data_IF_552782296094
#
_entry.id   IF_552782296094
#
_cell.length_a   1.000
_cell.length_b   1.000
_cell.length_c   1.000
_cell.angle_alpha   90.00
_cell.angle_beta   90.00
_cell.angle_gamma   90.00
#
_symmetry.space_group_name_H-M   'P 1'
#
loop_
_entity.id
_entity.type
_entity.pdbx_description
1 polymer ?
#
# COMPACT_ATOMS: atom_id res chain seq x y z
N UNK A 1 -27.22 -11.67 -0.37
CA UNK A 1 -25.84 -10.60 -0.49
C UNK A 1 -24.59 -11.56 -0.18
N UNK A 2 -24.65 -12.31 0.74
CA UNK A 2 -23.48 -13.00 0.98
C UNK A 2 -23.24 -14.06 0.05
N UNK A 3 -24.21 -14.56 -0.40
CA UNK A 3 -24.87 -15.65 -1.39
C UNK A 3 -24.13 -15.46 -2.74
N UNK A 4 -24.55 -13.65 -2.96
CA UNK A 4 -24.09 -13.21 -4.42
C UNK A 4 -22.99 -12.98 -4.34
N UNK A 5 -22.04 -12.65 -3.30
CA UNK A 5 -20.81 -12.24 -2.96
C UNK A 5 -20.07 -13.56 -3.19
N UNK A 6 -20.41 -14.93 -2.38
CA UNK A 6 -20.26 -15.63 -2.65
C UNK A 6 -19.89 -16.55 -4.16
N UNK A 7 -20.70 -16.30 -5.04
CA UNK A 7 -20.73 -16.45 -6.48
C UNK A 7 -19.77 -15.83 -7.52
N UNK A 8 -19.51 -14.29 -6.99
CA UNK A 8 -18.80 -13.36 -7.37
C UNK A 8 -17.23 -13.66 -7.29
N UNK A 9 -17.36 -13.67 -6.44
CA UNK A 9 -15.31 -14.08 -5.64
C UNK A 9 -14.98 -14.96 -6.64
N UNK A 10 -15.59 -16.56 -6.78
CA UNK A 10 -14.75 -17.41 -7.59
C UNK A 10 -14.27 -16.94 -9.02
N UNK A 11 -15.44 -15.89 -9.53
CA UNK A 11 -15.09 -15.50 -10.90
C UNK A 11 -14.14 -14.78 -10.69
N UNK A 12 -13.98 -13.99 -9.98
CA UNK A 12 -12.73 -12.99 -9.84
C UNK A 12 -11.37 -13.32 -9.42
N UNK A 13 -11.42 -14.44 -8.95
CA UNK A 13 -9.86 -15.41 -8.45
C UNK A 13 -9.48 -16.42 -10.02
N UNK A 14 -9.86 -15.90 -10.92
CA UNK A 14 -9.29 -16.30 -12.26
C UNK A 14 -9.14 -18.06 -12.53
N UNK A 15 -10.06 -18.80 -11.97
CA UNK A 15 -10.29 -19.95 -12.24
C UNK A 15 -11.84 -20.45 -12.61
N UNK A 16 -12.59 -19.44 -13.10
CA UNK A 16 -12.96 -19.38 -14.89
C UNK A 16 -13.36 -18.69 -15.79
N UNK A 17 -14.13 -18.51 -16.45
CA UNK A 17 -13.83 -17.68 -17.96
C UNK A 17 -13.72 -16.58 -17.66
N UNK A 18 -13.26 -15.43 -18.66
CA UNK A 18 -12.49 -13.94 -18.67
C UNK A 18 -14.07 -13.35 -18.49
N UNK A 19 -14.38 -12.79 -17.73
CA UNK A 19 -15.20 -12.06 -17.42
C UNK A 19 -15.53 -10.50 -17.90
N UNK A 20 -16.85 -11.32 -18.76
CA UNK A 20 -17.24 -9.79 -19.31
C UNK A 20 -17.83 -8.48 -18.91
N UNK A 21 -18.15 -7.30 -19.99
CA UNK A 21 -18.33 -6.44 -19.32
C UNK A 21 -19.98 -6.32 -18.40
N UNK A 22 -20.58 -7.10 -18.75
CA UNK A 22 -22.24 -7.73 -18.36
C UNK A 22 -21.73 -8.14 -16.73
N UNK A 23 -20.84 -9.30 -16.74
CA UNK A 23 -20.54 -9.53 -15.08
C UNK A 23 -19.84 -7.99 -14.72
N UNK A 24 -18.86 -7.06 -14.97
CA UNK A 24 -18.37 -5.99 -14.43
C UNK A 24 -19.90 -5.38 -13.76
N UNK A 25 -21.10 -4.92 -14.64
CA UNK A 25 -21.95 -4.21 -14.34
C UNK A 25 -22.74 -5.32 -13.09
N UNK A 26 -22.83 -6.17 -13.41
CA UNK A 26 -23.48 -7.17 -11.88
C UNK A 26 -22.43 -6.75 -10.66
N UNK A 27 -20.98 -6.81 -10.68
CA UNK A 27 -20.15 -6.95 -9.75
C UNK A 27 -20.35 -5.50 -9.10
N UNK A 28 -20.56 -4.36 -10.11
CA UNK A 28 -20.94 -2.90 -9.83
C UNK A 28 -21.57 -2.79 -8.95
N UNK A 29 -22.85 -3.18 -9.37
CA UNK A 29 -24.62 -3.36 -9.09
C UNK A 29 -24.20 -3.67 -7.51
N UNK A 30 -23.84 -4.86 -7.20
CA UNK A 30 -23.44 -5.90 -5.97
C UNK A 30 -22.93 -5.06 -4.99
N UNK A 31 -21.62 -4.71 -5.67
CA UNK A 31 -20.61 -3.66 -4.67
C UNK A 31 -21.12 -1.85 -4.29
N UNK A 32 -22.09 -1.29 -5.26
CA UNK A 32 -23.25 -0.58 -4.81
C UNK A 32 -24.02 -0.83 -3.56
N UNK A 33 -24.75 -1.63 -4.07
CA UNK A 33 -25.21 -2.29 -3.15
C UNK A 33 -24.92 -2.25 -1.34
N UNK A 34 -23.94 -3.12 -1.53
CA UNK A 34 -22.78 -3.56 -0.21
C UNK A 34 -22.29 -2.28 0.32
N UNK A 35 -21.91 -1.34 -0.36
CA UNK A 35 -21.66 -0.15 -0.13
C UNK A 35 -22.81 0.86 0.92
N UNK A 36 -23.99 0.64 0.26
CA UNK A 36 -24.94 1.59 0.93
C UNK A 36 -25.43 0.90 2.09
N UNK A 37 -25.33 -0.30 2.01
CA UNK A 37 -25.53 -1.60 3.53
C UNK A 37 -24.26 -1.68 4.54
N UNK A 38 -23.45 -0.90 3.86
CA UNK A 38 -22.20 -0.94 5.09
C UNK A 38 -21.20 -2.27 5.01
N UNK A 39 -21.36 -3.30 4.06
CA UNK A 39 -21.08 -4.55 4.45
C UNK A 39 -19.43 -4.48 3.73
N UNK A 40 -18.52 -5.33 4.78
CA UNK A 40 -17.15 -5.75 3.91
C UNK A 40 -17.27 -6.37 3.04
N UNK A 41 -16.46 -6.04 1.84
CA UNK A 41 -16.28 -6.87 0.91
C UNK A 41 -15.18 -7.83 1.40
N UNK A 42 -14.93 -9.10 1.34
CA UNK A 42 -13.84 -10.53 1.72
C UNK A 42 -12.92 -10.36 1.56
N UNK A 43 -12.73 -10.14 -0.01
CA UNK A 43 -11.61 -9.78 -0.56
C UNK A 43 -11.69 -8.43 -1.91
N UNK A 44 -10.20 -7.94 -2.23
CA UNK A 44 -10.11 -6.83 -2.89
C UNK A 44 -10.55 -7.45 -4.56
N UNK A 45 -10.84 -6.84 -5.07
CA UNK A 45 -10.92 -6.90 -6.43
C UNK A 45 -9.88 -6.41 -7.40
N UNK A 46 -9.11 -5.87 -7.08
CA UNK A 46 -7.74 -5.58 -7.40
C UNK A 46 -6.78 -5.64 -6.13
N UNK A 47 -5.45 -6.65 -6.90
CA UNK A 47 -4.23 -7.21 -5.74
C UNK A 47 -3.23 -6.15 -5.14
N UNK A 48 -3.01 -5.29 -4.48
CA UNK A 48 -1.88 -4.76 -4.46
C UNK A 48 -0.81 -6.16 -4.16
N UNK A 49 0.35 -6.28 -4.94
CA UNK A 49 0.60 -7.53 -4.77
C UNK A 49 1.69 -7.36 -3.71
N UNK A 50 2.39 -5.98 -4.00
CA UNK A 50 3.65 -5.65 -3.53
C UNK A 50 3.30 -4.00 -3.21
N UNK A 51 4.19 -3.36 -2.20
CA UNK A 51 4.61 -2.07 -2.01
C UNK A 51 5.64 -1.73 -1.17
N UNK A 52 6.79 -1.05 -1.90
CA UNK A 52 7.85 -0.55 -1.38
C UNK A 52 8.65 0.83 -0.75
N UNK A 53 9.06 1.18 -0.45
CA UNK A 53 9.50 2.33 0.17
C UNK A 53 10.45 2.43 -1.07
N UNK A 54 10.58 3.47 -2.22
CA UNK A 54 11.45 3.92 -2.88
C UNK A 54 12.97 4.65 -2.07
N UNK A 55 14.20 3.50 -2.04
CA UNK A 55 15.37 4.31 -0.95
C UNK A 55 16.01 5.48 -1.67
N UNK A 56 16.39 6.62 -1.23
CA UNK A 56 17.89 6.97 -2.19
C UNK A 56 19.09 6.04 -1.48
N UNK A 57 19.62 6.39 -2.69
CA UNK A 57 20.72 5.21 -3.12
C UNK A 57 22.01 5.11 -1.88
N UNK A 58 21.80 6.31 -0.95
CA UNK A 58 22.93 5.59 -0.04
C UNK A 58 22.40 5.61 1.19
N UNK A 59 20.83 5.10 1.64
CA UNK A 59 21.18 5.14 3.35
C UNK A 59 21.28 3.59 3.84
N UNK A 60 22.64 3.27 4.34
CA UNK A 60 23.11 2.21 5.19
C UNK A 60 22.04 1.47 6.29
N UNK A 61 20.80 2.08 6.53
CA UNK A 61 20.10 1.76 7.92
C UNK A 61 19.10 1.10 7.55
N UNK A 62 18.79 -0.43 8.15
CA UNK A 62 17.19 -1.19 7.75
C UNK A 62 16.60 -0.30 7.72
N UNK A 63 16.26 0.67 7.89
CA UNK A 63 14.84 1.44 7.41
C UNK A 63 14.91 2.89 7.08
N UNK A 64 14.78 3.62 5.76
CA UNK A 64 14.55 4.73 5.02
C UNK A 64 13.91 5.77 5.91
N UNK A 65 15.23 6.55 6.26
CA UNK A 65 15.41 7.92 6.62
C UNK A 65 15.22 8.84 6.01
N UNK A 66 14.34 9.82 5.96
CA UNK A 66 13.63 11.09 5.67
C UNK A 66 13.54 12.72 6.20
N UNK A 67 13.70 12.97 5.65
CA UNK A 67 13.78 14.75 6.91
C UNK A 67 11.99 14.88 6.65
N UNK A 68 11.67 15.70 7.68
CA UNK A 68 10.33 16.19 7.91
C UNK A 68 9.78 16.88 6.59
N UNK A 69 8.57 16.70 6.18
CA UNK A 69 8.52 17.23 4.73
C UNK A 69 9.07 17.28 3.77
N UNK A 70 9.78 16.11 3.93
CA UNK A 70 10.54 15.60 2.31
C UNK A 70 9.75 14.38 1.61
N UNK A 71 10.04 14.46 0.19
CA UNK A 71 8.66 13.89 -0.33
C UNK A 71 9.52 11.87 -0.43
N UNK A 72 8.66 11.33 0.21
CA UNK A 72 8.80 9.87 0.43
C UNK A 72 7.96 9.79 -0.91
N UNK A 73 8.96 8.75 -1.70
CA UNK A 73 8.40 8.03 -2.69
C UNK A 73 8.06 6.38 -2.45
N UNK A 74 7.02 6.04 -3.07
CA UNK A 74 6.31 4.34 -2.42
C UNK A 74 5.92 3.73 -3.88
N UNK A 75 6.44 3.03 -3.90
CA UNK A 75 5.90 2.06 -5.53
C UNK A 75 4.56 1.16 -4.54
N UNK A 76 3.63 1.49 -5.45
CA UNK A 76 2.57 0.40 -5.48
C UNK A 76 2.03 -0.61 -6.66
N UNK A 77 2.32 -2.19 -6.45
CA UNK A 77 2.52 -3.10 -7.49
C UNK A 77 1.00 -3.27 -7.80
N UNK A 78 -0.01 -3.14 -8.82
CA UNK A 78 -1.12 -2.98 -8.60
C UNK A 78 -1.33 -4.59 -10.11
N UNK A 79 -2.32 -5.54 -9.17
CA UNK A 79 -2.99 -6.39 -10.38
C UNK A 79 -4.05 -5.70 -10.58
N UNK A 80 -4.25 -6.10 -11.71
CA UNK A 80 -5.97 -6.47 -12.46
C UNK A 80 -5.88 -7.54 -12.42
N UNK A 81 -7.01 -9.10 -11.59
CA UNK A 81 -7.52 -9.68 -12.40
C UNK A 81 -8.16 -10.08 -13.32
N UNK A 82 -9.20 -8.97 -13.58
CA UNK A 82 -10.59 -9.52 -13.67
C UNK A 82 -9.68 -9.48 -15.49
N UNK A 83 -10.46 -9.70 -16.78
CA UNK A 83 -11.07 -10.02 -17.85
C UNK A 83 -11.34 -8.75 -18.45
N UNK A 84 -11.63 -7.47 -18.01
CA UNK A 84 -11.67 -6.22 -18.00
C UNK A 84 -11.44 -5.17 -17.40
N UNK A 85 -10.96 -3.98 -18.60
CA UNK A 85 -10.31 -2.64 -17.95
C UNK A 85 -11.05 -2.06 -16.69
N UNK A 86 -10.32 -1.79 -15.94
CA UNK A 86 -10.38 -1.02 -14.92
C UNK A 86 -10.03 0.55 -14.55
N UNK A 87 -10.80 1.43 -13.74
CA UNK A 87 -10.34 2.63 -13.61
C UNK A 87 -10.54 2.86 -11.62
N UNK A 88 -9.45 2.57 -11.52
CA UNK A 88 -9.08 3.54 -10.30
C UNK A 88 -9.15 5.11 -10.02
N UNK A 89 -9.94 5.13 -9.29
CA UNK A 89 -9.98 6.78 -8.80
C UNK A 89 -9.19 7.23 -7.48
N UNK A 90 -8.96 7.91 -7.04
CA UNK A 90 -8.54 8.50 -5.71
C UNK A 90 -7.71 7.83 -5.04
N UNK A 91 -6.81 7.13 -5.69
CA UNK A 91 -5.49 6.28 -5.01
C UNK A 91 -5.07 6.63 -4.14
N UNK A 92 -5.16 6.76 -2.78
CA UNK A 92 -4.59 7.34 -1.79
C UNK A 92 -3.67 6.18 -0.82
N UNK A 93 -2.35 6.48 -0.35
CA UNK A 93 -1.65 6.00 0.74
C UNK A 93 -1.54 6.52 2.40
N UNK A 94 -2.00 5.31 3.14
CA UNK A 94 -2.50 6.15 4.79
C UNK A 94 -1.35 5.45 5.35
N UNK A 95 -0.76 6.71 5.96
CA UNK A 95 0.06 6.14 7.20
C UNK A 95 -0.27 6.26 8.97
N UNK A 96 0.48 5.58 9.63
CA UNK A 96 0.19 5.22 10.69
C UNK A 96 1.67 5.61 11.57
N UNK A 97 1.50 5.67 12.48
CA UNK A 97 2.40 6.16 13.40
C UNK A 97 3.04 4.33 14.14
N UNK A 98 4.38 4.34 14.23
CA UNK A 98 4.63 2.91 14.41
C UNK A 98 6.09 3.24 15.44
N UNK A 99 6.38 2.39 16.50
CA UNK A 99 7.70 2.06 16.94
C UNK A 99 8.74 1.42 16.07
N UNK A 100 9.68 1.55 16.49
CA UNK A 100 11.09 1.31 16.09
C UNK A 100 11.08 -0.35 15.60
N UNK A 101 10.33 -1.32 16.07
CA UNK A 101 10.28 -2.46 16.30
C UNK A 101 9.01 -2.87 14.63
N UNK A 102 8.06 -1.68 14.16
CA UNK A 102 7.40 -1.91 13.57
C UNK A 102 5.96 -2.80 13.93
N UNK A 103 5.60 -2.08 15.47
CA UNK A 103 4.45 -2.12 16.19
C UNK A 103 3.47 -0.94 15.32
N UNK A 104 2.39 -1.21 15.10
CA UNK A 104 1.93 0.15 14.74
C UNK A 104 1.17 0.38 15.97
N UNK A 105 0.89 1.72 15.89
CA UNK A 105 0.35 2.97 17.34
C UNK A 105 -0.89 3.29 16.58
N UNK A 106 -2.20 3.40 17.08
CA UNK A 106 -3.33 3.77 16.56
C UNK A 106 -3.40 5.71 16.51
N UNK A 107 -2.43 6.31 16.80
CA UNK A 107 -2.70 7.46 16.37
C UNK A 107 -1.99 8.11 14.77
N UNK A 108 -2.59 8.84 14.26
CA UNK A 108 -2.64 9.25 12.92
C UNK A 108 -1.17 9.87 12.43
N UNK A 109 -0.88 9.16 11.54
CA UNK A 109 0.48 10.60 10.95
C UNK A 109 -0.74 11.51 10.06
N UNK A 110 -0.05 12.82 9.73
CA UNK A 110 -0.01 13.99 9.59
C UNK A 110 0.65 13.67 8.04
N UNK A 111 -0.37 13.44 7.25
CA UNK A 111 0.87 13.24 5.71
C UNK A 111 -0.03 13.35 4.14
N UNK A 112 0.71 14.36 3.57
CA UNK A 112 -0.03 14.88 2.63
C UNK A 112 0.43 13.39 1.21
N UNK A 113 -0.28 12.92 1.24
CA UNK A 113 -0.30 11.89 0.05
C UNK A 113 -1.62 12.20 -1.48
N UNK A 114 -0.78 12.39 -2.58
CA UNK A 114 -1.53 13.27 -3.62
C UNK A 114 -2.21 12.14 -3.67
N UNK A 115 -3.66 12.53 -4.61
CA UNK A 115 -4.42 11.54 -5.45
C UNK A 115 -4.01 11.26 -6.34
N UNK A 116 -3.95 9.70 -7.23
CA UNK A 116 -3.57 9.43 -8.44
C UNK A 116 -4.91 8.18 -8.97
N UNK A 117 -5.17 8.70 -10.08
CA UNK A 117 -5.72 8.13 -10.76
C UNK A 117 -4.93 6.83 -12.05
N UNK A 118 -5.43 5.53 -12.01
CA UNK A 118 -5.20 4.61 -12.59
C UNK A 118 -5.96 3.65 -13.41
N UNK A 119 -5.23 3.55 -14.45
CA UNK A 119 -6.04 2.46 -15.66
C UNK A 119 -5.64 1.77 -15.16
N UNK A 120 -5.77 0.23 -15.01
CA UNK A 120 -5.79 -1.06 -15.93
C UNK A 120 -6.38 -1.72 -16.35
N UNK A 121 -5.76 -2.39 -17.60
CA UNK A 121 -6.10 -3.18 -18.70
C UNK A 121 -6.18 -4.52 -17.85
N UNK A 122 -7.09 -5.08 -19.34
CA UNK A 122 -7.29 -6.76 -18.10
C UNK A 122 -6.19 -7.87 -18.03
N UNK A 123 -5.46 -8.44 -17.10
CA UNK A 123 -5.00 -8.66 -16.49
C UNK A 123 -2.99 -8.23 -16.43
N UNK A 124 -3.66 -6.57 -16.42
CA UNK A 124 -2.29 -5.69 -15.98
C UNK A 124 -2.00 -6.29 -15.15
N UNK A 125 -0.72 -6.06 -14.79
CA UNK A 125 0.16 -5.79 -13.74
C UNK A 125 1.11 -4.14 -13.60
N UNK A 126 0.92 -3.26 -12.48
CA UNK A 126 1.34 -2.17 -13.09
C UNK A 126 1.99 -1.38 -12.04
N UNK A 127 2.86 -1.19 -12.02
CA UNK A 127 3.76 -0.22 -10.48
C UNK A 127 3.09 1.17 -10.59
N UNK A 128 2.88 1.94 -9.93
CA UNK A 128 2.49 3.12 -9.44
C UNK A 128 3.01 3.69 -8.59
N UNK A 129 3.94 4.64 -8.35
CA UNK A 129 5.04 5.52 -7.78
C UNK A 129 4.16 6.43 -7.23
N UNK A 130 3.84 6.89 -5.88
CA UNK A 130 3.40 7.70 -5.11
C UNK A 130 4.24 8.52 -4.41
N UNK A 131 4.04 9.57 -4.61
CA UNK A 131 4.85 10.58 -3.72
C UNK A 131 4.09 11.60 -2.65
N UNK A 132 4.66 10.90 -1.25
CA UNK A 132 3.83 11.60 0.09
C UNK A 132 4.66 11.97 0.81
N UNK A 133 4.07 13.30 1.78
CA UNK A 133 5.12 14.38 2.51
C UNK A 133 4.52 14.06 4.08
N UNK A 134 5.25 13.59 5.31
CA UNK A 134 4.91 13.14 6.15
C UNK A 134 5.60 14.49 6.64
N UNK A 135 4.36 15.00 7.79
CA UNK A 135 4.49 16.15 8.50
C UNK A 135 4.61 16.25 9.96
N UNK A 136 4.83 14.88 10.61
CA UNK A 136 5.02 14.41 11.95
C UNK A 136 6.82 13.47 12.14
N UNK A 137 7.34 13.91 13.35
CA UNK A 137 8.34 13.44 12.76
C UNK A 137 8.16 11.72 14.05
N UNK A 138 9.16 11.40 13.89
CA UNK A 138 9.32 9.37 14.45
C UNK A 138 9.01 8.42 13.53
N UNK A 139 8.47 7.29 13.53
CA UNK A 139 8.77 6.12 12.77
C UNK A 139 7.20 6.56 12.45
N UNK A 140 7.06 6.18 10.88
CA UNK A 140 5.88 6.02 10.10
C UNK A 140 5.84 5.43 9.31
N UNK A 141 4.63 4.71 9.12
CA UNK A 141 4.29 3.41 8.57
C UNK A 141 3.23 3.30 7.08
N UNK A 142 3.55 2.64 6.06
CA UNK A 142 2.61 2.72 5.34
C UNK A 142 1.68 1.66 5.65
N UNK A 143 0.20 2.31 5.98
CA UNK A 143 -0.69 1.24 6.74
C UNK A 143 -1.46 0.29 5.69
N UNK A 144 -2.37 1.18 4.90
CA UNK A 144 -2.93 0.72 4.03
C UNK A 144 -3.68 1.81 2.70
N UNK A 145 -3.94 1.37 1.47
CA UNK A 145 -4.66 2.45 0.32
C UNK A 145 -5.87 2.30 0.45
N UNK A 146 -6.41 3.44 -0.39
CA UNK A 146 -7.75 3.41 -0.21
C UNK A 146 -7.63 3.86 -2.00
N UNK A 147 -8.95 3.47 -2.54
CA UNK A 147 -9.29 3.57 -4.08
C UNK A 147 -10.44 3.88 -4.08
N UNK A 148 -11.20 3.96 -5.33
CA UNK A 148 -12.43 4.15 -5.59
C UNK A 148 -12.42 3.33 -7.24
N UNK A 149 -13.07 1.71 -7.09
CA UNK A 149 -13.18 1.34 -7.90
C UNK A 149 -14.44 1.71 -9.08
N UNK A 150 -14.15 1.89 -10.28
CA UNK A 150 -14.75 2.13 -11.35
C UNK A 150 -16.02 3.50 -10.58
N UNK A 151 -15.87 4.45 -10.06
CA UNK A 151 -16.19 5.49 -9.26
C UNK A 151 -17.88 5.19 -8.69
N UNK A 152 -18.16 3.55 -8.45
CA UNK A 152 -18.71 2.98 -7.43
C UNK A 152 -18.00 2.46 -5.86
N UNK A 153 -17.13 1.85 -5.90
CA UNK A 153 -16.62 0.70 -4.40
C UNK A 153 -15.43 1.35 -3.98
N UNK A 154 -15.69 2.14 -2.83
CA UNK A 154 -14.55 2.45 -2.31
C UNK A 154 -14.49 1.46 -1.62
N UNK A 155 -12.57 1.02 -1.45
CA UNK A 155 -12.00 0.04 -1.36
C UNK A 155 -10.88 0.43 -0.41
N UNK A 156 -10.89 -0.15 0.55
CA UNK A 156 -10.11 0.10 1.89
C UNK A 156 -8.80 -1.24 1.52
N UNK A 157 -7.76 -1.14 1.68
CA UNK A 157 -6.76 -2.23 1.62
C UNK A 157 -5.82 -2.33 2.27
N UNK A 158 -5.47 -3.04 3.27
CA UNK A 158 -4.34 -3.34 3.95
C UNK A 158 -2.97 -3.79 3.40
N UNK A 159 -2.02 -3.01 3.62
CA UNK A 159 -1.00 -3.21 3.10
C UNK A 159 0.01 -4.00 4.00
N UNK A 160 -0.52 -4.03 5.48
CA UNK A 160 0.28 -4.98 6.01
C UNK A 160 0.69 -6.03 5.78
N UNK A 161 2.19 -6.68 6.10
CA UNK A 161 2.46 -8.22 6.02
C UNK A 161 3.12 -8.59 7.39
N UNK A 162 3.32 -9.77 7.26
CA UNK A 162 3.68 -10.51 8.39
C UNK A 162 4.86 -10.66 8.16
N UNK A 163 5.94 -10.27 9.10
CA UNK A 163 7.23 -10.13 9.19
C UNK A 163 7.84 -11.64 8.85
N UNK A 164 9.39 -11.98 9.32
CA UNK A 164 9.67 -13.30 9.55
C UNK A 164 9.38 -14.21 10.94
N UNK A 165 9.43 -15.17 10.49
CA UNK A 165 8.40 -16.17 11.79
C UNK A 165 9.83 -16.12 12.93
N UNK A 166 9.13 -16.26 14.02
CA UNK A 166 9.90 -15.93 15.64
C UNK A 166 9.95 -17.49 16.01
N UNK A 167 11.12 -17.62 16.04
CA UNK A 167 11.40 -19.08 16.31
C UNK A 167 12.63 -18.98 17.16
N UNK A 168 12.68 -18.17 18.60
CA UNK A 168 13.70 -18.06 19.04
C UNK A 168 13.16 -18.90 20.82
N UNK A 169 12.08 -18.93 20.88
CA UNK A 169 11.28 -19.73 22.18
C UNK A 169 10.63 -20.32 21.58
N UNK A 170 10.35 -21.72 22.87
CA UNK A 170 9.08 -22.87 22.15
C UNK A 170 7.95 -22.51 21.75
N UNK A 171 7.66 -21.38 23.22
CA UNK A 171 6.15 -20.73 22.43
C UNK A 171 5.90 -20.22 21.80
N UNK A 172 7.03 -19.57 20.56
CA UNK A 172 6.99 -18.69 19.33
C UNK A 172 6.72 -19.86 18.56
N UNK A 173 7.34 -20.92 18.62
CA UNK A 173 7.52 -22.28 17.95
C UNK A 173 5.58 -22.43 17.73
N UNK A 174 5.17 -22.97 18.76
CA UNK A 174 3.94 -23.71 18.82
C UNK A 174 2.94 -22.42 18.54
N UNK A 175 2.73 -21.10 19.00
CA UNK A 175 1.82 -20.06 18.78
C UNK A 175 2.14 -20.01 17.04
N UNK A 176 3.25 -20.09 15.99
CA UNK A 176 3.55 -19.84 14.79
C UNK A 176 3.66 -18.00 14.87
N UNK A 177 4.07 -17.56 15.99
CA UNK A 177 4.48 -15.80 16.39
C UNK A 177 5.05 -15.11 15.09
N UNK A 178 4.63 -13.59 14.79
CA UNK A 178 5.55 -13.33 13.64
C UNK A 178 5.91 -12.13 14.23
N UNK A 179 7.20 -11.60 13.42
CA UNK A 179 7.92 -10.53 13.71
C UNK A 179 6.88 -9.48 13.24
N UNK A 180 6.89 -8.43 13.31
CA UNK A 180 6.40 -6.92 12.69
C UNK A 180 7.31 -6.62 11.40
N UNK A 181 6.20 -6.83 10.26
CA UNK A 181 7.31 -6.15 9.35
C UNK A 181 7.59 -5.13 9.10
N UNK A 182 8.98 -4.50 8.79
CA UNK A 182 9.51 -3.65 8.65
C UNK A 182 9.73 -2.75 7.07
N UNK A 183 9.44 -3.09 6.26
CA UNK A 183 9.47 -3.28 4.58
C UNK A 183 9.05 -1.70 4.28
N UNK A 184 7.69 -0.91 5.10
CA UNK A 184 7.13 -0.22 4.98
C UNK A 184 7.37 1.09 5.78
N UNK A 185 8.21 0.29 6.55
CA UNK A 185 8.43 1.56 7.94
C UNK A 185 9.68 2.80 7.43
N UNK A 186 9.48 3.85 7.66
CA UNK A 186 9.71 4.77 7.51
C UNK A 186 10.46 5.74 8.56
N UNK A 187 12.05 6.39 8.75
CA UNK A 187 11.78 6.92 10.58
C UNK A 187 11.91 8.31 9.85
N UNK A 188 11.12 9.86 10.04
CA UNK A 188 11.12 11.14 9.31
C UNK A 188 12.04 12.21 10.79
N UNK A 189 12.87 12.73 10.45
CA UNK A 189 14.09 13.51 11.40
C UNK A 189 12.92 14.48 11.21
N UNK A 190 13.70 15.69 11.86
CA UNK A 190 13.35 16.86 11.84
C UNK A 190 15.05 17.48 11.36
N UNK A 191 15.69 17.07 11.69
CA UNK A 191 17.03 17.13 11.99
C UNK A 191 17.99 16.48 10.98
N UNK A 192 17.79 16.45 9.43
CA UNK A 192 18.77 15.70 8.69
C UNK A 192 20.20 16.61 8.48
N UNK A 193 21.43 15.55 9.32
CA UNK A 193 22.56 16.04 8.58
C UNK A 193 22.53 16.61 7.18
N UNK A 194 22.90 17.71 6.68
CA UNK A 194 23.01 18.14 5.52
C UNK A 194 24.02 17.95 4.83
N UNK A 195 25.17 17.24 4.26
CA UNK A 195 26.19 16.71 3.69
C UNK A 195 26.34 17.72 2.70
N UNK A 196 27.01 19.10 2.65
CA UNK A 196 27.82 20.08 1.94
C UNK A 196 28.53 19.63 1.63
N UNK A 197 28.58 19.22 0.30
CA UNK A 197 30.18 18.50 -0.56
C UNK A 197 30.82 19.71 -1.69
N UNK A 198 31.27 20.19 -0.40
CA UNK A 198 32.47 21.39 -1.38
C UNK A 198 33.29 20.85 -2.17
N UNK A 199 32.91 20.91 -3.43
CA UNK A 199 34.06 20.42 -4.17
C UNK A 199 34.67 21.81 -4.90
N UNK A 200 36.17 21.50 -4.27
CA UNK A 200 36.99 22.69 -4.91
C UNK A 200 37.66 21.77 -5.64
N UNK A 201 37.64 22.89 -6.87
CA UNK A 201 38.01 22.61 -8.52
C UNK A 201 39.63 22.28 -8.22
N UNK A 202 40.50 21.32 -8.95
CA UNK A 202 41.98 21.83 -8.40
C UNK A 202 42.10 22.88 -9.48
N UNK A 203 42.72 23.87 -9.01
CA UNK A 203 43.69 25.30 -9.81
C UNK A 203 44.33 24.83 -10.84
N UNK A 204 44.09 24.45 -11.93
CA UNK A 204 45.24 23.90 -13.13
C UNK A 204 46.12 25.23 -12.86
N UNK A 205 47.19 24.97 -12.48
CA UNK A 205 48.46 26.22 -12.95
C UNK A 205 49.29 25.42 -14.07
#
# INVERSE_FOLDING_TARGET
IDEALSYLLPLLHGSLPPIDELHLRAIESVAKYAHEHRVTLPSPFIVAERCCILRPSSSYNDNPCISLNEPCRIELFLVNPLGVRVSLTDVRLHFSRAQRDGTALSSPVEADAPVQDVILEPNERRSVVCSARIFTDGYARVSHATYTLSRVLHVHQSLQKLGPRLQTTVEQRRSRTYAHDKSLLVWVSKDMPCLELDVTAPSHV
#
